data_IF_281061804198
#
_entry.id   IF_281061804198
#
_cell.length_a   1.000
_cell.length_b   1.000
_cell.length_c   1.000
_cell.angle_alpha   90.00
_cell.angle_beta   90.00
_cell.angle_gamma   90.00
#
_symmetry.space_group_name_H-M   'P 1'
#
loop_
_entity.id
_entity.type
_entity.pdbx_description
1 polymer ?
#
# COMPACT_ATOMS: atom_id res chain seq x y z
N UNK A 1 -1.34 8.40 12.12
CA UNK A 1 -1.84 8.90 13.54
C UNK A 1 -0.06 8.76 14.17
N UNK A 2 0.40 10.20 14.42
CA UNK A 2 1.74 9.56 15.11
C UNK A 2 1.78 9.02 16.46
N UNK A 3 2.71 8.70 16.45
CA UNK A 3 3.19 7.46 17.64
C UNK A 3 3.32 7.80 18.86
N UNK A 4 2.96 9.19 19.32
CA UNK A 4 3.06 9.57 20.66
C UNK A 4 1.56 9.98 20.85
N UNK A 5 0.98 9.95 19.79
CA UNK A 5 -0.51 10.34 20.14
C UNK A 5 -1.58 8.78 20.50
N UNK A 6 -0.93 8.05 19.85
CA UNK A 6 -1.36 6.77 20.15
C UNK A 6 -1.05 6.22 21.65
N UNK A 7 0.22 6.10 21.94
CA UNK A 7 0.67 6.29 23.69
C UNK A 7 0.07 7.21 24.30
N UNK A 8 -0.84 8.33 24.16
CA UNK A 8 -1.32 8.89 25.31
C UNK A 8 -2.80 8.87 24.90
N UNK A 9 -3.51 8.11 24.24
CA UNK A 9 -4.51 7.34 23.92
C UNK A 9 -4.91 6.43 25.15
N UNK A 10 -3.38 5.83 25.01
CA UNK A 10 -3.73 4.22 25.71
C UNK A 10 -3.41 4.70 27.08
N UNK A 11 -2.32 5.47 27.23
CA UNK A 11 -2.48 6.13 28.70
C UNK A 11 -3.91 6.60 29.24
N UNK A 12 -4.51 7.28 28.98
CA UNK A 12 -5.57 7.87 28.79
C UNK A 12 -6.66 6.78 29.72
N UNK A 13 -6.47 5.67 28.44
CA UNK A 13 -7.82 4.84 28.53
C UNK A 13 -7.44 4.05 29.34
N UNK A 14 -5.58 3.74 30.09
CA UNK A 14 -5.59 3.00 31.28
C UNK A 14 -6.12 3.72 32.53
N UNK A 15 -5.73 5.36 32.75
CA UNK A 15 -6.37 5.95 33.39
C UNK A 15 -7.62 5.59 33.80
N UNK A 16 -8.40 6.45 32.97
CA UNK A 16 -10.13 6.11 32.92
C UNK A 16 -10.09 4.54 32.98
N UNK A 17 -10.08 3.58 32.61
CA UNK A 17 -10.48 2.47 33.00
C UNK A 17 -9.80 1.83 34.38
N UNK A 18 -9.06 2.20 35.15
CA UNK A 18 -8.77 2.13 36.61
C UNK A 18 -9.67 3.18 37.42
N UNK A 19 -9.71 4.39 36.98
CA UNK A 19 -11.16 5.25 37.45
C UNK A 19 -12.74 4.42 37.27
N UNK A 20 -13.24 3.90 36.47
CA UNK A 20 -14.09 3.15 35.83
C UNK A 20 -14.09 1.73 37.16
N UNK A 21 -13.04 1.19 37.45
CA UNK A 21 -13.09 -0.16 38.09
C UNK A 21 -13.06 -0.21 39.77
N UNK A 22 -13.38 1.33 39.93
CA UNK A 22 -13.35 1.51 41.42
C UNK A 22 -15.04 1.49 41.74
N UNK A 23 -15.93 1.88 40.43
CA UNK A 23 -16.90 2.36 40.99
C UNK A 23 -17.99 0.85 40.30
N UNK A 24 -17.34 -0.34 40.36
CA UNK A 24 -18.34 -1.42 39.84
C UNK A 24 -17.44 -2.69 41.30
N UNK A 25 -18.62 -2.95 41.84
CA UNK A 25 -18.35 -3.80 42.90
C UNK A 25 -18.76 -5.31 42.45
N UNK A 26 -19.43 -5.88 40.85
CA UNK A 26 -18.97 -7.01 40.59
C UNK A 26 -17.87 -7.26 39.92
N UNK A 27 -17.19 -8.30 40.45
CA UNK A 27 -15.86 -8.80 39.57
C UNK A 27 -15.40 -9.37 38.22
N UNK A 28 -16.73 -9.97 38.49
CA UNK A 28 -16.81 -10.82 36.73
C UNK A 28 -17.11 -9.44 35.88
N UNK A 29 -18.08 -8.38 36.21
CA UNK A 29 -18.69 -7.58 35.21
C UNK A 29 -17.21 -6.57 35.06
N UNK A 30 -16.29 -6.43 35.74
CA UNK A 30 -15.30 -5.76 35.63
C UNK A 30 -14.23 -6.45 34.72
N UNK A 31 -13.84 -7.87 34.91
CA UNK A 31 -13.19 -8.15 33.98
C UNK A 31 -13.61 -8.22 32.29
N UNK A 32 -14.79 -8.33 32.43
CA UNK A 32 -15.35 -7.85 30.67
C UNK A 32 -15.23 -6.63 30.19
N UNK A 33 -15.46 -5.73 31.10
CA UNK A 33 -15.80 -4.15 30.82
C UNK A 33 -14.10 -3.57 30.37
N UNK A 34 -13.16 -4.63 31.40
CA UNK A 34 -11.98 -3.93 31.07
C UNK A 34 -10.91 -4.95 30.01
N UNK A 35 -11.45 -6.32 29.40
CA UNK A 35 -11.18 -6.72 28.37
C UNK A 35 -11.86 -5.90 27.16
N UNK A 36 -13.23 -5.68 27.10
CA UNK A 36 -13.65 -4.70 25.88
C UNK A 36 -12.72 -3.72 25.59
N UNK A 37 -12.72 -2.88 26.62
CA UNK A 37 -12.20 -1.28 26.09
C UNK A 37 -10.95 -1.63 26.07
N UNK A 38 -9.93 -2.64 26.25
CA UNK A 38 -8.51 -3.31 25.86
C UNK A 38 -8.86 -3.30 24.22
N UNK A 39 -10.07 -4.27 23.91
CA UNK A 39 -9.96 -5.02 22.82
C UNK A 39 -10.90 -3.40 21.93
N UNK A 40 -11.51 -2.49 21.93
CA UNK A 40 -11.56 -1.15 21.49
C UNK A 40 -10.30 -0.54 21.24
N UNK A 41 -9.36 -0.22 22.16
CA UNK A 41 -8.55 0.86 22.01
C UNK A 41 -8.00 -0.01 20.77
N UNK A 42 -7.33 -1.48 20.76
CA UNK A 42 -6.49 -2.00 20.01
C UNK A 42 -6.85 -1.72 18.62
N UNK A 43 -8.29 -1.85 18.42
CA UNK A 43 -8.63 -2.15 17.13
C UNK A 43 -8.82 -0.29 16.69
N UNK A 44 -9.20 0.57 17.45
CA UNK A 44 -8.92 1.88 17.03
C UNK A 44 -7.47 2.35 16.49
N UNK A 45 -6.62 1.96 17.74
CA UNK A 45 -5.14 2.69 17.30
C UNK A 45 -4.29 1.81 16.09
N UNK A 46 -4.51 0.69 16.39
CA UNK A 46 -3.27 0.27 15.22
C UNK A 46 -4.00 -1.29 13.91
N UNK A 47 -5.16 -0.88 13.48
CA UNK A 47 -6.10 -1.59 12.63
C UNK A 47 -5.19 -3.00 13.06
N UNK A 48 -5.44 -3.29 14.00
CA UNK A 48 -5.08 -4.60 14.83
C UNK A 48 -5.75 -5.41 15.84
N UNK A 49 -6.14 -6.49 15.48
CA UNK A 49 -6.84 -6.98 16.70
C UNK A 49 -5.87 -8.45 17.30
N UNK A 50 -5.71 -7.58 18.57
CA UNK A 50 -4.84 -7.99 19.38
C UNK A 50 -3.45 -8.33 18.92
N UNK A 51 -3.20 -7.20 18.76
CA UNK A 51 -1.29 -6.45 18.36
C UNK A 51 -0.74 -8.00 17.40
N UNK A 52 -1.77 -8.60 16.69
CA UNK A 52 -0.95 -9.88 15.86
C UNK A 52 -1.71 -9.90 14.47
N UNK A 53 -3.01 -9.47 14.76
CA UNK A 53 -3.90 -9.89 13.42
C UNK A 53 -4.09 -8.56 13.14
N UNK A 54 -3.50 -8.17 11.74
CA UNK A 54 -3.76 -6.56 11.06
C UNK A 54 -4.71 -7.08 10.07
N UNK A 55 -5.29 -5.86 9.78
CA UNK A 55 -6.39 -5.49 8.32
C UNK A 55 -5.98 -4.26 7.29
N UNK A 56 -6.41 -4.27 6.30
CA UNK A 56 -5.85 -2.94 5.79
C UNK A 56 -6.72 -3.14 4.57
N UNK A 57 -7.23 -2.37 3.57
CA UNK A 57 -8.14 -1.58 2.71
C UNK A 57 -9.71 -2.16 3.38
N UNK A 58 -10.26 -2.10 2.48
CA UNK A 58 -10.52 -2.11 1.00
C UNK A 58 -9.67 -1.03 -0.11
N UNK A 59 -9.11 -0.99 -0.98
CA UNK A 59 -8.53 -0.58 -1.83
C UNK A 59 -9.63 0.00 -3.15
N UNK A 60 -9.89 1.30 -3.89
CA UNK A 60 -10.00 1.46 -5.00
C UNK A 60 -9.29 2.11 -5.37
N UNK A 61 -9.40 2.58 -7.22
CA UNK A 61 -8.56 3.43 -7.72
C UNK A 61 -9.03 3.33 -9.35
N UNK A 62 -8.70 4.45 -10.04
CA UNK A 62 -8.36 4.04 -11.71
C UNK A 62 -7.09 4.25 -12.17
N UNK A 63 -6.81 3.48 -13.16
CA UNK A 63 -5.59 4.02 -13.94
C UNK A 63 -5.89 4.84 -15.09
N UNK A 64 -5.64 5.52 -15.30
CA UNK A 64 -5.63 6.55 -16.94
C UNK A 64 -4.26 6.75 -17.23
N UNK A 65 -4.68 6.84 -18.79
CA UNK A 65 -3.59 7.20 -19.72
C UNK A 65 -3.18 8.89 -18.81
N UNK A 66 -1.93 9.29 -19.16
CA UNK A 66 -1.42 10.47 -18.73
C UNK A 66 -1.68 11.58 -19.18
N UNK A 67 -2.11 11.60 -20.73
CA UNK A 67 -1.82 12.51 -21.68
C UNK A 67 -3.34 12.67 -22.44
N UNK A 68 -3.95 11.40 -22.46
CA UNK A 68 -5.29 11.55 -22.84
C UNK A 68 -6.05 12.03 -21.93
N UNK A 69 -6.01 11.39 -20.55
CA UNK A 69 -6.99 11.21 -19.65
C UNK A 69 -8.07 9.83 -19.33
N UNK A 70 -8.14 8.99 -20.79
CA UNK A 70 -8.46 8.27 -21.06
C UNK A 70 -8.52 6.82 -20.44
N UNK A 71 -9.36 5.79 -19.75
CA UNK A 71 -9.20 5.08 -18.60
C UNK A 71 -8.23 3.50 -19.35
N UNK A 72 -7.65 2.99 -18.58
CA UNK A 72 -6.43 2.21 -18.93
C UNK A 72 -7.04 0.65 -18.58
N UNK A 73 -7.62 0.04 -19.82
CA UNK A 73 -8.26 -1.50 -19.32
C UNK A 73 -6.99 -2.18 -19.31
N UNK A 74 -6.76 -2.97 -18.48
CA UNK A 74 -6.11 -4.61 -17.99
C UNK A 74 -4.84 -4.07 -17.80
N UNK A 75 -4.60 -3.35 -17.28
CA UNK A 75 -3.09 -2.70 -15.99
C UNK A 75 -3.35 -3.91 -15.11
N UNK A 76 -2.42 -4.41 -14.75
CA UNK A 76 -1.70 -4.88 -13.43
C UNK A 76 -1.94 -4.43 -12.55
N UNK A 77 -2.53 -4.43 -11.11
CA UNK A 77 -2.72 -3.67 -10.30
C UNK A 77 -2.07 -4.34 -8.86
N UNK A 78 -1.11 -4.16 -8.12
CA UNK A 78 -0.20 -4.97 -6.72
C UNK A 78 -0.46 -3.94 -5.97
N UNK A 79 -0.92 -4.27 -4.67
CA UNK A 79 -0.85 -3.84 -3.51
C UNK A 79 -0.07 -4.78 -2.39
N UNK A 80 0.73 -3.95 -1.84
CA UNK A 80 2.23 -4.73 -1.33
C UNK A 80 1.58 -4.15 0.14
N UNK A 81 2.22 -5.43 1.36
CA UNK A 81 2.28 -4.55 2.57
C UNK A 81 3.90 -5.12 3.43
N UNK A 82 3.73 -4.00 4.07
CA UNK A 82 5.25 -4.12 5.25
C UNK A 82 4.64 -4.44 6.42
N UNK A 83 5.32 -5.56 7.11
CA UNK A 83 5.26 -5.06 8.82
C UNK A 83 6.60 -4.47 9.27
N UNK A 84 6.52 -3.17 9.68
CA UNK A 84 7.35 -2.42 10.76
C UNK A 84 7.45 -3.24 11.77
N UNK A 85 8.70 -3.85 12.22
CA UNK A 85 8.83 -4.28 13.76
C UNK A 85 9.81 -3.36 14.08
N UNK A 86 9.22 -2.41 15.11
CA UNK A 86 10.00 -1.49 16.11
C UNK A 86 11.03 -2.06 16.91
N UNK A 87 11.99 -1.89 16.89
CA UNK A 87 13.36 -1.85 17.81
C UNK A 87 13.68 -0.67 18.02
N UNK A 88 14.05 -0.99 19.73
CA UNK A 88 14.58 0.42 20.41
C UNK A 88 15.48 1.13 19.56
N UNK A 89 16.39 0.92 18.60
CA UNK A 89 17.31 1.74 17.69
C UNK A 89 16.72 2.16 16.58
N UNK A 90 15.74 0.73 15.77
CA UNK A 90 15.84 0.81 14.51
C UNK A 90 14.55 -0.01 14.29
N UNK A 91 13.90 0.98 12.71
CA UNK A 91 12.62 -0.27 12.29
C UNK A 91 13.19 -0.71 11.05
N UNK A 92 12.80 -2.40 11.69
CA UNK A 92 13.25 -3.23 10.28
C UNK A 92 11.27 -4.07 9.56
N UNK A 93 11.79 -3.33 8.29
CA UNK A 93 10.49 -4.04 7.64
C UNK A 93 10.93 -5.12 6.74
N UNK A 94 9.16 -6.01 7.18
CA UNK A 94 9.31 -7.29 6.50
C UNK A 94 7.93 -7.57 5.23
N UNK A 95 8.06 -8.30 4.44
CA UNK A 95 7.30 -8.92 3.87
C UNK A 95 5.92 -9.14 4.72
N UNK A 96 4.74 -8.84 4.35
CA UNK A 96 3.40 -9.66 5.39
C UNK A 96 2.85 -9.83 4.06
N UNK A 97 1.92 -8.89 3.08
CA UNK A 97 1.08 -9.78 2.50
C UNK A 97 1.00 -9.02 0.49
N UNK A 98 1.45 -9.76 -0.06
CA UNK A 98 0.46 -9.39 -1.31
C UNK A 98 -0.65 -9.50 -2.30
N UNK A 99 -1.57 -8.43 -2.42
CA UNK A 99 -2.88 -8.94 -3.38
C UNK A 99 -2.67 -8.32 -4.83
N UNK A 100 -3.39 -9.24 -6.15
CA UNK A 100 -3.07 -8.53 -7.40
C UNK A 100 -4.84 -8.15 -7.67
N UNK A 101 -4.74 -7.24 -8.87
CA UNK A 101 -5.96 -7.09 -9.42
C UNK A 101 -5.37 -6.67 -10.80
N UNK A 102 -6.64 -6.50 -11.89
CA UNK A 102 -6.36 -6.20 -13.13
C UNK A 102 -7.33 -4.68 -13.25
N UNK A 103 -7.04 -3.76 -14.14
CA UNK A 103 -8.51 -2.89 -14.27
C UNK A 103 -8.91 -3.22 -15.13
N UNK A 104 -10.36 -2.96 -15.15
CA UNK A 104 -11.63 -2.99 -15.81
C UNK A 104 -11.69 -2.07 -17.17
N UNK A 105 -12.64 -2.31 -17.96
CA UNK A 105 -12.89 -1.42 -19.57
C UNK A 105 -13.12 0.00 -18.94
N UNK A 106 -13.35 0.18 -17.98
CA UNK A 106 -13.27 1.61 -16.88
C UNK A 106 -11.81 2.14 -16.71
N UNK A 107 -10.88 1.09 -16.38
CA UNK A 107 -9.86 1.40 -15.87
C UNK A 107 -9.71 1.32 -14.20
N UNK A 108 -10.77 1.25 -13.86
CA UNK A 108 -11.20 0.84 -12.09
C UNK A 108 -10.43 -0.55 -11.51
N UNK A 109 -10.61 -0.35 -10.50
CA UNK A 109 -9.66 -1.69 -10.05
C UNK A 109 -10.05 -1.70 -8.40
N UNK A 110 -10.11 -2.64 -7.54
CA UNK A 110 -10.55 -2.92 -6.66
C UNK A 110 -9.67 -3.98 -6.02
N UNK A 111 -8.58 -3.33 -5.15
CA UNK A 111 -7.99 -4.59 -3.99
C UNK A 111 -8.81 -4.74 -2.65
N UNK A 112 -9.12 -5.98 -2.31
CA UNK A 112 -10.20 -6.34 -1.11
C UNK A 112 -9.00 -5.96 0.06
N UNK A 113 -10.22 -5.94 1.00
CA UNK A 113 -9.53 -6.03 2.77
C UNK A 113 -8.34 -7.48 2.86
N UNK A 114 -7.29 -6.75 3.26
CA UNK A 114 -6.43 -8.03 3.31
C UNK A 114 -5.97 -7.68 4.40
N UNK A 115 -5.29 -9.14 4.96
CA UNK A 115 -4.99 -9.28 6.40
C UNK A 115 -3.62 -9.53 6.18
N UNK A 116 -2.97 -9.29 7.65
CA UNK A 116 -1.72 -9.40 7.74
C UNK A 116 -1.28 -10.14 9.25
N UNK A 117 -0.64 -11.20 9.52
CA UNK A 117 -0.46 -11.47 10.80
C UNK A 117 1.32 -11.42 11.21
N UNK A 118 1.63 -11.07 12.44
CA UNK A 118 2.91 -11.06 12.76
C UNK A 118 2.76 -11.57 14.76
N UNK A 119 3.88 -12.09 14.99
CA UNK A 119 3.72 -12.65 16.48
C UNK A 119 4.77 -11.25 17.13
N UNK A 120 5.49 -10.30 16.53
CA UNK A 120 6.52 -9.74 17.35
C UNK A 120 5.82 -8.76 17.85
N UNK A 121 6.42 -8.77 19.03
CA UNK A 121 5.54 -7.47 19.60
C UNK A 121 6.12 -6.05 19.51
N UNK A 122 5.00 -4.81 19.63
CA UNK A 122 5.71 -3.38 19.05
C UNK A 122 5.67 -3.71 17.02
N UNK A 123 4.62 -4.53 16.50
CA UNK A 123 4.54 -4.04 15.11
C UNK A 123 3.63 -3.38 15.23
N UNK A 124 3.64 -3.13 13.56
CA UNK A 124 2.72 -2.39 12.83
C UNK A 124 2.74 -2.51 11.28
N UNK A 125 1.08 -2.92 11.02
CA UNK A 125 0.97 -2.69 9.26
C UNK A 125 1.45 -1.20 8.90
N UNK A 126 2.24 -1.26 7.72
CA UNK A 126 2.57 0.03 7.10
C UNK A 126 1.75 0.24 6.11
N UNK A 127 1.76 1.47 5.42
CA UNK A 127 0.95 1.94 4.47
C UNK A 127 1.08 0.85 3.32
N UNK A 128 -0.43 0.61 2.49
CA UNK A 128 -0.39 0.00 1.40
C UNK A 128 0.84 0.45 0.58
N UNK A 129 1.61 -0.42 -0.42
CA UNK A 129 2.58 0.38 -1.34
C UNK A 129 2.04 -0.24 -2.37
N UNK A 130 1.74 0.64 -3.49
CA UNK A 130 0.80 0.45 -4.99
C UNK A 130 2.06 0.25 -6.08
N UNK A 131 1.57 -0.74 -6.75
CA UNK A 131 2.38 -1.49 -8.01
C UNK A 131 1.45 -1.05 -9.25
N UNK A 132 1.48 -0.23 -10.62
CA UNK A 132 0.76 -0.27 -11.19
C UNK A 132 1.60 -0.80 -12.62
N UNK A 133 1.64 -2.00 -13.35
CA UNK A 133 1.93 -1.81 -14.55
C UNK A 133 1.08 -2.31 -16.02
N UNK A 134 1.21 -1.96 -16.89
CA UNK A 134 0.51 -1.87 -18.31
C UNK A 134 1.44 -2.36 -19.15
N UNK A 135 1.88 -3.37 -20.28
CA UNK A 135 2.62 -3.49 -21.37
C UNK A 135 2.30 -2.14 -22.04
N UNK A 136 3.47 -1.85 -22.94
CA UNK A 136 3.85 -0.05 -23.55
C UNK A 136 3.14 0.96 -22.81
N UNK A 137 3.35 0.87 -21.21
CA UNK A 137 2.86 1.88 -20.56
C UNK A 137 4.32 2.04 -19.58
N UNK A 138 4.51 3.10 -18.56
CA UNK A 138 5.27 3.38 -17.80
C UNK A 138 4.72 2.37 -16.51
N UNK A 139 5.92 2.04 -15.56
CA UNK A 139 4.89 1.65 -14.46
C UNK A 139 4.92 2.58 -13.35
N UNK A 140 3.91 2.34 -12.25
CA UNK A 140 3.72 3.28 -11.27
C UNK A 140 4.68 2.14 -10.20
N UNK A 141 5.44 3.27 -9.30
CA UNK A 141 6.18 4.49 -9.29
C UNK A 141 6.52 4.61 -10.76
N UNK A 142 6.39 5.98 -11.10
CA UNK A 142 7.02 6.06 -12.38
C UNK A 142 8.63 5.51 -12.70
N UNK A 143 9.01 5.06 -13.69
CA UNK A 143 10.23 4.87 -14.02
C UNK A 143 10.53 5.75 -15.51
N UNK A 144 10.09 6.79 -15.69
CA UNK A 144 10.27 7.59 -16.76
C UNK A 144 9.92 8.79 -16.35
N UNK A 145 10.58 9.67 -16.17
CA UNK A 145 11.13 11.05 -15.68
C UNK A 145 11.06 11.98 -17.38
N UNK A 146 9.83 12.17 -17.89
CA UNK A 146 9.75 12.76 -18.98
C UNK A 146 9.10 14.58 -18.37
N UNK A 147 10.10 15.10 -18.38
CA UNK A 147 9.48 17.01 -18.64
C UNK A 147 8.28 16.70 -19.55
N UNK A 148 7.12 16.85 -18.65
CA UNK A 148 5.99 17.61 -19.55
C UNK A 148 5.54 18.94 -19.67
N UNK A 149 4.56 19.12 -20.55
CA UNK A 149 3.88 20.69 -20.25
C UNK A 149 2.43 20.15 -19.38
N UNK A 150 2.53 21.03 -18.58
CA UNK A 150 1.76 20.89 -16.91
C UNK A 150 0.18 21.47 -18.07
N UNK A 151 -0.63 20.01 -17.53
CA UNK A 151 -1.84 20.30 -18.10
C UNK A 151 -2.38 21.23 -17.13
N UNK A 152 -3.15 22.08 -17.66
CA UNK A 152 -4.27 23.28 -17.70
C UNK A 152 -4.39 23.38 -16.19
N UNK A 153 -5.39 22.38 -15.70
CA UNK A 153 -6.24 21.76 -14.29
C UNK A 153 -5.55 21.50 -13.25
N UNK A 154 -3.74 21.47 -13.11
CA UNK A 154 -2.90 21.07 -12.20
C UNK A 154 -2.58 22.38 -11.91
N UNK A 155 -2.88 22.61 -10.62
CA UNK A 155 -2.26 23.92 -9.50
C UNK A 155 -1.19 23.53 -9.18
N UNK A 156 -0.71 22.92 -9.00
CA UNK A 156 1.18 22.51 -8.43
C UNK A 156 2.04 22.18 -9.42
N UNK A 157 3.13 22.85 -9.50
CA UNK A 157 4.55 22.19 -9.99
C UNK A 157 5.40 22.17 -8.77
N UNK A 158 6.40 21.28 -9.65
CA UNK A 158 7.54 21.10 -8.56
C UNK A 158 8.51 22.41 -8.35
N UNK A 159 8.88 23.01 -7.19
CA UNK A 159 10.05 23.36 -7.28
C UNK A 159 11.20 24.14 -8.45
N UNK A 160 11.42 23.19 -8.93
CA UNK A 160 12.10 23.25 -9.63
C UNK A 160 11.26 23.24 -11.27
N UNK A 161 10.01 24.09 -11.46
CA UNK A 161 9.69 24.38 -12.75
C UNK A 161 8.59 23.12 -13.42
N UNK A 162 9.61 21.83 -13.36
CA UNK A 162 9.27 20.72 -14.01
C UNK A 162 8.02 19.75 -13.84
N UNK A 163 7.49 19.63 -14.71
CA UNK A 163 5.70 18.66 -14.38
C UNK A 163 6.26 17.47 -14.99
N UNK A 164 6.18 16.83 -13.88
CA UNK A 164 6.44 14.79 -14.13
C UNK A 164 5.41 14.04 -13.75
N UNK A 165 4.99 13.20 -14.52
CA UNK A 165 3.61 12.79 -14.13
C UNK A 165 4.05 11.25 -13.30
N UNK A 166 3.64 11.21 -12.07
CA UNK A 166 3.64 9.84 -11.09
C UNK A 166 4.16 10.69 -9.82
N UNK A 167 3.69 11.83 -9.45
CA UNK A 167 4.19 11.38 -7.77
C UNK A 167 3.57 10.35 -7.71
N UNK A 168 4.16 9.40 -6.40
CA UNK A 168 3.31 8.57 -5.91
C UNK A 168 1.83 8.22 -5.81
N UNK A 169 0.58 7.43 -5.77
CA UNK A 169 0.00 7.69 -5.93
C UNK A 169 -0.40 7.49 -4.27
N UNK A 170 -0.58 8.14 -3.52
CA UNK A 170 -0.72 7.62 -1.51
C UNK A 170 -2.97 7.46 -1.79
N UNK A 171 -2.34 5.69 -2.22
CA UNK A 171 -4.10 5.34 -1.88
C UNK A 171 -4.40 4.96 -0.42
N UNK A 172 -5.49 5.66 0.12
CA UNK A 172 -5.87 5.45 1.43
C UNK A 172 -7.36 4.73 1.62
N UNK A 173 -7.45 4.14 2.43
CA UNK A 173 -8.57 3.24 3.07
C UNK A 173 -9.81 3.78 2.70
N UNK A 174 -10.85 3.63 2.08
CA UNK A 174 -12.11 4.27 1.46
C UNK A 174 -11.81 5.84 0.36
N UNK A 175 -10.89 5.85 0.14
CA UNK A 175 -10.94 6.91 -0.78
C UNK A 175 -10.54 6.83 -2.52
N UNK A 176 -11.29 6.81 -3.04
CA UNK A 176 -10.57 6.42 -5.08
C UNK A 176 -9.45 7.11 -4.94
N UNK A 177 -8.25 6.15 -5.22
CA UNK A 177 -6.93 6.85 -5.85
C UNK A 177 -6.70 6.81 -7.50
N UNK A 178 -6.20 8.02 -8.16
CA UNK A 178 -6.08 8.07 -9.54
C UNK A 178 -4.55 7.50 -9.73
N UNK A 179 -4.33 6.73 -10.61
CA UNK A 179 -3.01 6.16 -11.01
C UNK A 179 -2.52 6.79 -12.67
N UNK A 180 -1.66 7.91 -12.61
CA UNK A 180 -1.70 8.51 -14.22
C UNK A 180 -0.46 7.74 -14.49
N UNK A 181 -0.60 7.04 -15.66
CA UNK A 181 0.81 6.06 -16.51
C UNK A 181 0.39 6.83 -18.00
N UNK A 182 2.10 7.12 -17.94
CA UNK A 182 2.16 7.79 -19.44
C UNK A 182 2.74 6.54 -20.71
N UNK A 183 2.50 6.60 -21.60
CA UNK A 183 2.77 5.78 -22.68
C UNK A 183 4.06 5.45 -23.34
N UNK A 184 5.28 4.84 -23.06
CA UNK A 184 6.28 4.24 -23.53
C UNK A 184 6.48 4.33 -24.52
N UNK A 185 7.10 5.46 -24.81
CA UNK A 185 7.36 5.88 -26.54
C UNK A 185 8.47 4.86 -27.33
N UNK A 186 9.43 4.34 -26.33
CA UNK A 186 10.44 3.50 -26.84
C UNK A 186 10.79 2.40 -26.58
N UNK A 187 11.54 1.36 -27.02
CA UNK A 187 11.74 -0.03 -26.30
C UNK A 187 12.67 0.23 -25.03
N UNK A 188 13.16 1.46 -24.86
CA UNK A 188 13.96 1.72 -23.94
C UNK A 188 13.51 1.74 -22.59
N UNK A 189 12.43 2.69 -23.13
CA UNK A 189 10.98 3.09 -21.79
C UNK A 189 10.41 1.53 -21.45
N UNK A 190 10.10 1.30 -21.94
CA UNK A 190 9.00 0.07 -22.09
C UNK A 190 10.10 -0.95 -20.88
N UNK A 191 11.52 -1.14 -21.19
CA UNK A 191 12.57 -2.17 -20.91
C UNK A 191 12.81 -1.24 -19.20
N UNK A 192 12.87 -0.20 -19.17
CA UNK A 192 13.05 0.65 -17.89
C UNK A 192 11.90 0.61 -16.82
N UNK A 193 10.35 0.41 -17.32
CA UNK A 193 9.21 0.68 -16.77
C UNK A 193 9.22 -0.91 -16.32
N UNK A 194 9.37 -1.56 -16.96
CA UNK A 194 9.08 -3.33 -16.80
C UNK A 194 10.43 -3.58 -15.60
N UNK A 195 11.60 -3.11 -15.92
CA UNK A 195 12.58 -3.20 -14.68
C UNK A 195 13.01 -2.48 -13.49
N UNK A 196 11.88 -1.11 -13.77
CA UNK A 196 11.51 -0.86 -12.21
C UNK A 196 10.64 -1.98 -11.49
N UNK A 197 9.35 -1.99 -12.17
CA UNK A 197 8.41 -2.74 -11.58
C UNK A 197 9.57 -4.15 -10.81
N UNK A 198 9.90 -4.98 -11.44
CA UNK A 198 10.77 -6.05 -11.05
C UNK A 198 11.53 -6.00 -10.01
N UNK A 199 12.46 -4.93 -10.07
CA UNK A 199 13.45 -4.06 -8.88
C UNK A 199 12.09 -4.04 -7.86
N UNK A 200 11.35 -3.46 -7.40
CA UNK A 200 10.38 -2.88 -6.36
C UNK A 200 9.76 -4.67 -6.01
N UNK A 201 9.14 -5.18 -6.76
CA UNK A 201 8.71 -6.77 -6.32
C UNK A 201 10.31 -7.51 -5.36
N UNK A 202 11.04 -7.42 -6.18
CA UNK A 202 12.68 -8.12 -5.57
C UNK A 202 12.43 -7.77 -4.35
N UNK A 203 12.57 -6.18 -4.72
CA UNK A 203 12.92 -5.32 -2.77
C UNK A 203 12.30 -5.96 -1.99
N UNK A 204 11.11 -6.44 -2.14
CA UNK A 204 10.46 -6.75 -0.88
C UNK A 204 10.17 -7.90 -0.95
N UNK A 205 11.21 -9.15 -1.16
CA UNK A 205 11.37 -10.29 -0.69
C UNK A 205 9.77 -11.16 -1.16
N UNK A 206 9.04 -10.74 -2.02
CA UNK A 206 7.72 -10.76 -2.36
C UNK A 206 7.79 -12.39 -2.72
N UNK A 207 6.94 -13.01 -2.14
CA UNK A 207 6.49 -14.55 -2.94
C UNK A 207 5.77 -14.01 -4.44
N UNK A 208 6.50 -14.74 -5.27
CA UNK A 208 5.67 -14.43 -6.72
C UNK A 208 4.53 -15.18 -6.77
N UNK A 209 4.28 -16.41 -6.38
CA UNK A 209 2.59 -16.97 -6.18
C UNK A 209 1.89 -16.52 -5.95
N UNK A 210 1.99 -15.07 -4.98
CA UNK A 210 0.76 -13.89 -4.47
C UNK A 210 0.35 -12.91 -5.92
N UNK A 211 1.54 -12.61 -6.91
CA UNK A 211 1.46 -11.94 -7.84
C UNK A 211 1.34 -12.48 -9.42
N UNK A 212 0.81 -13.94 -9.38
CA UNK A 212 1.29 -14.30 -10.49
C UNK A 212 1.11 -13.94 -12.26
N UNK A 213 -0.15 -12.50 -12.02
CA UNK A 213 -0.82 -12.46 -13.22
C UNK A 213 0.46 -11.23 -13.81
N UNK A 214 0.70 -10.36 -12.76
CA UNK A 214 1.29 -9.10 -12.61
C UNK A 214 2.49 -9.27 -13.23
N UNK A 215 3.48 -10.83 -12.21
CA UNK A 215 4.79 -11.25 -13.12
C UNK A 215 4.53 -11.57 -14.27
N UNK A 216 3.77 -12.37 -15.17
CA UNK A 216 3.12 -12.92 -16.08
C UNK A 216 3.22 -11.56 -16.96
N UNK A 217 2.47 -10.24 -16.92
CA UNK A 217 2.45 -9.31 -17.73
C UNK A 217 4.10 -8.82 -17.64
N UNK A 218 4.86 -8.84 -16.85
CA UNK A 218 6.11 -8.77 -16.81
C UNK A 218 6.98 -9.24 -17.86
N UNK A 219 7.18 -10.49 -17.41
CA UNK A 219 7.55 -11.87 -18.69
C UNK A 219 7.04 -11.72 -20.04
N UNK A 220 5.65 -11.29 -20.08
CA UNK A 220 5.43 -11.19 -21.30
C UNK A 220 5.54 -9.70 -22.68
N UNK A 221 5.75 -8.43 -21.64
CA UNK A 221 6.09 -7.30 -21.99
C UNK A 221 7.86 -7.90 -22.29
N UNK A 222 8.20 -8.12 -21.43
CA UNK A 222 9.85 -8.10 -21.35
C UNK A 222 10.84 -9.52 -21.22
N UNK A 223 10.84 -10.35 -22.33
CA UNK A 223 11.04 -11.55 -22.65
C UNK A 223 12.63 -12.50 -21.29
N UNK A 224 13.23 -11.11 -22.16
CA UNK A 224 14.85 -11.19 -21.48
C UNK A 224 14.25 -10.99 -19.46
N UNK A 225 13.19 -11.01 -19.51
CA UNK A 225 13.09 -11.01 -17.84
C UNK A 225 13.20 -12.99 -17.27
N UNK A 226 12.75 -13.66 -18.49
CA UNK A 226 12.65 -15.31 -18.14
C UNK A 226 13.54 -15.87 -17.23
N UNK A 227 14.48 -15.54 -17.01
CA UNK A 227 16.12 -16.02 -16.38
C UNK A 227 15.94 -15.46 -15.08
N UNK A 228 15.64 -14.16 -14.79
CA UNK A 228 15.84 -13.99 -13.26
C UNK A 228 15.02 -14.28 -12.12
N UNK A 229 13.63 -14.86 -12.54
CA UNK A 229 13.02 -15.61 -11.67
C UNK A 229 13.61 -17.35 -10.98
N UNK A 230 14.73 -17.85 -11.55
CA UNK A 230 14.96 -19.21 -11.09
C UNK A 230 15.84 -19.21 -10.36
N UNK A 231 16.56 -18.09 -9.63
CA UNK A 231 17.24 -18.44 -8.39
C UNK A 231 16.64 -18.23 -6.99
#
# INVERSE_FOLDING_TARGET
MPLYLKFCITIFAIIFTCGLYRAIEDRRKRIIITMLILLAISTFSNRSIYWFIYWDGPYFGKVIDADTGEPIEGACVAGIWEIENFMLIASMYHFANATETVTDADGEFTIPLTFAFTLWPMSGLDEMDLVVFKPGYDSHPPAIQRKMEKPEHIEHTSPDGNYFVGRRAHCKIWRKCEVRLNKAMSYEERRQASGKCLNILASWGMKTSKIKKFVKALKDDNPSLKNWWKK
#
